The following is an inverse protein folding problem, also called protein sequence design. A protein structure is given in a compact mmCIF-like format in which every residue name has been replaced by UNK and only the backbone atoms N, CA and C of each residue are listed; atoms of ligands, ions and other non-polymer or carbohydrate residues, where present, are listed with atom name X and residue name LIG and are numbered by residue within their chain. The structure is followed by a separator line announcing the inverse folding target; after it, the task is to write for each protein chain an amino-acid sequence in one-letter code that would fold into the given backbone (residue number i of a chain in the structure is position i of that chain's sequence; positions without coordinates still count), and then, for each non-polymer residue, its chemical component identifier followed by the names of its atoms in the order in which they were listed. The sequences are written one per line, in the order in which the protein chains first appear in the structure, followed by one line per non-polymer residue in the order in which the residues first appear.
data_IF_728842905520
#
_entry.id   IF_728842905520
#
_cell.length_a   1.000
_cell.length_b   1.000
_cell.length_c   1.000
_cell.angle_alpha   90.00
_cell.angle_beta   90.00
_cell.angle_gamma   90.00
#
_symmetry.space_group_name_H-M   'P 1'
#
loop_
_entity.id
_entity.type
_entity.pdbx_description
1 polymer ?
#
# COMPACT_ATOMS: atom_id res chain seq x y z
N UNK A 1 -20.63 2.55 9.15
CA UNK A 1 -20.30 2.01 7.65
C UNK A 1 -19.19 3.01 6.99
N UNK A 2 -18.61 2.98 6.74
CA UNK A 2 -18.04 4.39 5.73
C UNK A 2 -18.39 3.74 3.96
N UNK A 3 -18.93 4.98 2.92
CA UNK A 3 -19.94 4.89 2.15
C UNK A 3 -18.33 4.44 0.90
N UNK A 4 -19.15 2.77 0.70
CA UNK A 4 -17.66 1.99 -0.31
C UNK A 4 -17.40 2.82 -1.50
N UNK A 5 -18.74 3.57 -1.95
CA UNK A 5 -17.96 4.65 -3.31
C UNK A 5 -17.12 5.78 -3.31
N UNK A 6 -16.48 6.40 -2.37
CA UNK A 6 -15.62 7.30 -2.22
C UNK A 6 -14.47 6.40 -1.36
N UNK A 7 -13.52 5.42 -1.34
CA UNK A 7 -13.08 4.95 -0.84
C UNK A 7 -12.88 3.40 -1.48
N UNK A 8 -11.48 2.89 -1.65
CA UNK A 8 -11.29 1.33 -1.44
C UNK A 8 -11.67 0.66 -0.58
N UNK A 9 -12.22 -0.74 -0.47
CA UNK A 9 -12.53 -1.41 0.55
C UNK A 9 -10.84 -1.68 1.64
N UNK A 10 -10.01 -1.50 0.75
CA UNK A 10 -8.57 -1.46 1.89
C UNK A 10 -8.22 -0.24 2.28
N UNK A 11 -8.69 0.71 2.20
CA UNK A 11 -8.94 2.17 2.87
C UNK A 11 -9.61 1.78 3.86
N UNK A 12 -10.78 1.73 3.98
CA UNK A 12 -11.86 1.50 4.70
C UNK A 12 -11.00 0.72 5.92
N UNK A 13 -10.94 -0.42 5.75
CA UNK A 13 -9.78 -1.71 6.24
C UNK A 13 -8.68 -1.05 7.20
N UNK A 14 -8.20 -0.42 6.78
CA UNK A 14 -6.68 0.29 7.19
C UNK A 14 -7.07 1.28 8.32
N UNK A 15 -8.41 2.40 8.04
CA UNK A 15 -9.09 2.96 8.91
C UNK A 15 -9.51 2.29 10.28
N UNK A 16 -10.36 1.74 10.11
CA UNK A 16 -11.16 0.92 11.43
C UNK A 16 -10.28 0.15 12.31
N UNK A 17 -8.94 -0.52 11.39
CA UNK A 17 -7.87 -1.47 11.42
C UNK A 17 -7.06 0.13 13.16
N UNK A 18 -6.55 0.87 12.32
CA UNK A 18 -5.50 1.98 13.37
C UNK A 18 -6.70 2.85 14.42
N UNK A 19 -8.22 2.80 13.82
CA UNK A 19 -8.85 3.68 14.78
C UNK A 19 -9.44 2.84 16.00
N UNK A 20 -9.31 1.27 15.62
CA UNK A 20 -9.49 0.26 17.26
C UNK A 20 -8.59 0.09 17.75
N UNK A 21 -7.20 0.08 17.25
CA UNK A 21 -5.99 -0.15 18.03
C UNK A 21 -5.52 1.28 18.72
N UNK A 22 -6.07 1.71 20.09
CA UNK A 22 -5.62 3.14 20.45
C UNK A 22 -3.72 3.63 21.05
N UNK A 23 -2.76 2.40 20.45
CA UNK A 23 -1.64 2.70 20.85
C UNK A 23 -1.16 3.51 19.48
N UNK A 24 -2.07 3.55 18.47
CA UNK A 24 -1.18 3.83 17.07
C UNK A 24 -1.56 5.45 16.64
N UNK A 25 -0.92 5.90 17.19
CA UNK A 25 -0.91 7.76 17.00
C UNK A 25 -0.39 8.21 15.43
N UNK A 26 -0.92 7.78 14.62
CA UNK A 26 -0.71 7.96 12.59
C UNK A 26 -1.29 8.96 12.28
N UNK A 27 -0.34 10.24 12.14
CA UNK A 27 -0.97 11.74 12.11
C UNK A 27 -0.65 11.80 10.64
N UNK A 28 0.28 11.22 10.05
CA UNK A 28 0.96 11.64 8.27
C UNK A 28 1.25 10.06 7.77
N UNK A 29 0.82 10.07 6.57
CA UNK A 29 0.25 8.62 5.81
C UNK A 29 1.33 9.57 4.15
N UNK A 30 2.21 8.52 3.93
CA UNK A 30 2.29 8.44 2.43
C UNK A 30 1.57 7.40 1.60
N UNK A 31 0.89 7.28 0.93
CA UNK A 31 0.23 6.99 -0.06
C UNK A 31 0.86 6.48 -1.50
N UNK A 32 1.75 5.32 -1.31
CA UNK A 32 2.58 4.98 -2.41
C UNK A 32 2.18 4.40 -3.25
N UNK A 33 2.40 4.89 -4.17
CA UNK A 33 1.72 5.01 -5.50
C UNK A 33 -0.39 5.16 -5.76
N UNK A 34 -0.29 6.41 -5.65
CA UNK A 34 -1.61 6.38 -5.37
C UNK A 34 -2.33 6.56 -6.70
N UNK A 35 -1.92 6.73 -8.03
CA UNK A 35 -2.83 6.44 -9.01
C UNK A 35 -3.89 7.80 -9.53
N UNK A 36 -4.94 7.58 -9.56
CA UNK A 36 -5.85 9.17 -9.42
C UNK A 36 -5.97 9.40 -8.22
N UNK A 37 -5.67 9.14 -6.91
CA UNK A 37 -5.79 9.60 -5.85
C UNK A 37 -7.00 9.35 -4.71
N UNK A 38 -7.79 8.25 -5.57
CA UNK A 38 -9.04 8.23 -4.71
C UNK A 38 -8.95 8.18 -2.96
N UNK A 39 -8.15 7.42 -3.25
CA UNK A 39 -8.09 6.60 -1.30
C UNK A 39 -7.18 7.59 -0.60
N UNK A 40 -6.23 8.69 -1.10
CA UNK A 40 -5.85 9.17 -0.36
C UNK A 40 -6.54 10.96 -0.66
N UNK A 41 -7.54 11.27 -1.06
CA UNK A 41 -8.52 12.26 -0.76
C UNK A 41 -9.57 11.75 0.26
N UNK A 42 -9.97 10.42 0.38
CA UNK A 42 -10.67 10.08 1.18
C UNK A 42 -9.48 9.91 2.79
N UNK A 43 -8.60 9.48 2.46
CA UNK A 43 -7.65 9.20 4.01
C UNK A 43 -7.02 10.91 4.48
N UNK A 44 -7.21 12.00 3.53
CA UNK A 44 -6.68 13.15 3.96
C UNK A 44 -8.25 13.68 4.55
N UNK A 45 -8.91 13.61 5.17
CA UNK A 45 -10.17 13.67 5.80
C UNK A 45 -10.06 13.22 7.29
N UNK A 46 -9.23 12.38 7.57
CA UNK A 46 -8.43 11.77 9.20
C UNK A 46 -7.10 12.37 9.28
N UNK A 47 -6.27 12.44 8.25
CA UNK A 47 -4.58 12.50 8.29
C UNK A 47 -4.46 13.49 7.61
N UNK A 48 -2.97 14.24 7.61
CA UNK A 48 -1.78 14.52 6.75
C UNK A 48 -1.82 13.28 5.89
N UNK A 49 -1.49 13.76 4.47
CA UNK A 49 -1.48 12.84 3.29
C UNK A 49 -0.91 13.62 2.15
N UNK A 50 0.57 12.56 1.98
CA UNK A 50 1.28 12.60 1.06
C UNK A 50 1.16 11.45 -0.14
N UNK A 51 0.71 12.42 -1.04
CA UNK A 51 0.37 11.28 -2.17
C UNK A 51 1.39 11.21 -3.38
N UNK A 52 1.83 10.15 -3.91
CA UNK A 52 3.03 10.12 -4.46
C UNK A 52 2.67 8.74 -5.61
N UNK A 53 2.52 9.76 -7.05
CA UNK A 53 2.69 8.30 -8.27
C UNK A 53 3.55 9.03 -9.34
N UNK A 54 4.00 8.35 -10.24
CA UNK A 54 4.97 8.78 -11.79
C UNK A 54 3.92 8.39 -12.88
N UNK A 55 2.72 8.24 -12.51
CA UNK A 55 1.85 7.67 -13.43
C UNK A 55 1.26 8.99 -14.22
N UNK A 56 1.71 10.37 -13.84
CA UNK A 56 1.17 11.25 -15.01
C UNK A 56 -0.28 11.47 -14.32
N UNK A 57 -1.03 11.47 -13.40
CA UNK A 57 -1.99 12.00 -12.92
C UNK A 57 -1.43 12.71 -11.95
N UNK A 58 -2.67 14.41 -11.93
CA UNK A 58 -2.08 15.10 -10.83
C UNK A 58 -3.56 15.41 -10.07
N UNK A 59 -3.32 15.89 -8.91
CA UNK A 59 -4.16 15.30 -7.57
C UNK A 59 -4.07 16.57 -7.12
N UNK A 60 -4.76 17.74 -7.36
CA UNK A 60 -5.21 18.82 -6.35
C UNK A 60 -4.92 18.78 -4.99
N UNK A 61 -4.19 19.77 -4.78
CA UNK A 61 -3.48 20.31 -3.47
C UNK A 61 -4.43 20.66 -2.74
N UNK A 62 -4.22 20.23 -1.28
CA UNK A 62 -5.57 20.81 0.21
C UNK A 62 -4.51 20.62 1.48
N UNK A 63 -5.33 21.63 1.90
CA UNK A 63 -4.78 21.86 3.73
C UNK A 63 -4.01 20.92 4.03
N UNK A 64 -4.91 19.25 4.09
CA UNK A 64 -4.01 17.84 4.67
C UNK A 64 -3.59 16.92 3.43
N UNK A 65 -3.76 17.37 2.13
CA UNK A 65 -3.60 16.42 1.12
C UNK A 65 -2.09 17.30 0.24
N UNK A 66 -0.98 16.85 0.31
CA UNK A 66 0.24 16.79 -0.72
C UNK A 66 0.42 16.03 -1.55
N UNK A 67 0.56 16.45 -2.99
CA UNK A 67 0.66 15.58 -4.35
C UNK A 67 2.19 15.80 -4.44
N UNK A 68 3.00 14.62 -4.81
CA UNK A 68 3.95 14.33 -5.48
C UNK A 68 4.64 13.32 -6.26
N UNK A 69 5.12 14.17 -7.68
CA UNK A 69 5.48 13.23 -8.43
C UNK A 69 7.07 12.66 -8.08
N UNK A 70 6.69 11.57 -7.62
CA UNK A 70 8.20 10.84 -7.57
C UNK A 70 7.95 9.36 -7.44
N UNK A 71 9.21 8.86 -7.67
CA UNK A 71 9.56 7.37 -7.87
C UNK A 71 9.04 6.57 -6.31
N UNK A 72 8.55 5.41 -6.83
CA UNK A 72 8.18 4.91 -5.49
C UNK A 72 9.23 3.95 -4.76
N UNK A 73 10.31 3.96 -5.43
CA UNK A 73 11.34 3.29 -4.94
C UNK A 73 12.44 4.23 -4.06
N UNK A 74 12.74 5.44 -4.73
CA UNK A 74 13.66 6.45 -4.56
C UNK A 74 12.82 7.63 -2.95
N UNK A 75 11.57 7.56 -3.36
CA UNK A 75 11.38 8.59 -2.37
C UNK A 75 11.08 8.21 -0.77
N UNK A 76 11.75 9.66 -0.04
CA UNK A 76 12.32 9.36 1.08
C UNK A 76 10.90 9.24 2.19
N UNK A 77 10.83 8.26 2.84
CA UNK A 77 10.34 7.39 3.73
C UNK A 77 10.14 7.79 5.48
N UNK A 78 10.92 9.11 5.49
CA UNK A 78 11.54 9.22 7.05
C UNK A 78 10.41 10.25 7.87
N UNK A 79 9.33 10.82 7.10
CA UNK A 79 8.35 11.74 8.14
C UNK A 79 7.33 11.11 7.86
N UNK A 80 7.22 9.98 7.72
CA UNK A 80 5.37 9.47 7.78
C UNK A 80 5.55 8.06 9.09
N UNK A 81 4.23 8.17 9.78
CA UNK A 81 4.08 6.99 10.84
C UNK A 81 3.26 5.81 10.01
N UNK A 82 2.49 6.06 8.82
CA UNK A 82 2.33 4.68 7.95
C UNK A 82 2.28 4.77 6.51
N UNK A 83 2.93 3.94 6.21
CA UNK A 83 2.94 4.52 4.64
C UNK A 83 1.72 3.08 3.98
N UNK A 84 1.42 3.55 3.40
CA UNK A 84 0.06 2.85 2.92
C UNK A 84 0.22 2.94 0.94
N UNK A 85 -0.10 1.30 0.18
CA UNK A 85 0.48 1.09 -0.72
C UNK A 85 -0.62 0.19 -1.28
N UNK A 86 -1.61 0.14 -2.46
CA UNK A 86 -2.47 -0.11 -2.99
C UNK A 86 -2.13 -0.42 -4.32
N UNK A 87 -1.69 -1.86 -4.48
CA UNK A 87 -1.74 -2.20 -6.48
C UNK A 87 -0.52 -1.68 -7.05
N UNK A 88 0.34 -1.57 -5.72
CA UNK A 88 2.07 -0.84 -6.27
C UNK A 88 2.55 -1.79 -6.40
N UNK A 89 2.52 -2.60 -5.35
CA UNK A 89 3.75 -3.56 -4.83
C UNK A 89 4.30 -5.00 -5.74
N UNK A 90 3.15 -5.10 -6.58
CA UNK A 90 2.97 -6.26 -7.87
C UNK A 90 3.78 -5.65 -9.59
N UNK A 91 3.89 -4.28 -9.19
CA UNK A 91 4.31 -3.63 -10.49
C UNK A 91 5.79 -3.34 -10.15
N UNK A 92 6.26 -3.74 -9.29
CA UNK A 92 8.06 -3.71 -9.31
C UNK A 92 8.68 -5.33 -8.99
N UNK A 93 9.86 -5.44 -9.00
CA UNK A 93 10.55 -6.26 -9.21
C UNK A 93 10.67 -6.50 -8.27
N UNK A 94 11.41 -7.73 -7.31
CA UNK A 94 11.99 -8.23 -5.95
C UNK A 94 12.86 -7.72 -5.65
N UNK A 95 13.68 -7.04 -6.68
CA UNK A 95 14.89 -6.09 -5.91
C UNK A 95 14.14 -4.83 -5.67
N UNK A 96 13.48 -4.31 -6.50
CA UNK A 96 12.50 -3.21 -6.03
C UNK A 96 11.95 -2.97 -4.80
N UNK A 97 11.12 -4.27 -4.27
CA UNK A 97 11.05 -4.63 -3.20
C UNK A 97 11.73 -4.68 -1.93
N UNK A 98 12.75 -5.39 -2.34
CA UNK A 98 13.62 -4.82 -1.41
C UNK A 98 14.48 -3.63 -1.05
N UNK A 99 14.38 -2.92 -1.90
CA UNK A 99 15.23 -1.27 -1.54
C UNK A 99 13.62 -0.57 -1.03
N UNK A 100 12.47 -0.65 -1.78
CA UNK A 100 11.65 0.06 -0.75
C UNK A 100 11.55 -0.61 0.91
N UNK A 101 11.46 -2.02 0.99
CA UNK A 101 11.44 -2.28 2.28
C UNK A 101 12.97 -1.68 3.28
N UNK A 102 13.51 -2.03 2.67
CA UNK A 102 14.77 -1.89 3.54
C UNK A 102 14.72 -0.02 3.30
N UNK A 103 14.84 1.23 3.04
CA UNK A 103 14.77 2.54 3.21
C UNK A 103 13.49 2.88 3.97
N UNK A 104 12.25 1.99 4.34
CA UNK A 104 11.33 2.37 5.39
C UNK A 104 12.61 2.45 7.16
N UNK A 105 11.55 3.15 7.44
CA UNK A 105 12.48 4.37 8.82
C UNK A 105 11.56 3.22 10.01
N UNK A 106 12.50 2.84 10.97
CA UNK A 106 12.05 2.14 12.21
C UNK A 106 11.02 2.97 13.01
N UNK A 107 10.05 1.69 13.50
CA UNK A 107 9.05 2.19 14.23
C UNK A 107 8.08 2.88 13.20
N UNK A 108 7.74 3.14 11.84
CA UNK A 108 6.74 2.95 10.43
C UNK A 108 5.76 1.80 10.44
N UNK A 109 4.25 2.19 10.36
CA UNK A 109 3.52 1.36 9.72
C UNK A 109 3.73 0.86 8.84
N UNK A 110 3.36 -0.09 7.89
CA UNK A 110 2.99 -0.58 6.40
C UNK A 110 2.18 -1.11 6.26
N UNK A 111 1.01 -0.91 5.30
CA UNK A 111 0.01 -1.50 4.76
C UNK A 111 -0.31 -1.45 3.29
N UNK A 112 -0.08 -3.27 3.16
CA UNK A 112 0.33 -3.22 1.38
C UNK A 112 -1.10 -3.99 1.01
N UNK A 113 -2.19 -3.83 0.05
CA UNK A 113 -2.81 -4.43 -0.90
C UNK A 113 -2.19 -4.78 -1.90
N UNK A 114 -1.97 -6.01 -2.49
CA UNK A 114 -1.29 -6.24 -3.40
C UNK A 114 -1.92 -7.71 -4.18
N UNK A 115 -1.80 -7.58 -5.47
CA UNK A 115 -2.64 -9.33 -6.29
C UNK A 115 -1.66 -10.46 -5.98
N UNK A 116 -1.95 -11.79 -5.65
CA UNK A 116 -1.65 -12.88 -5.09
C UNK A 116 -1.55 -13.67 -6.53
N UNK A 117 0.09 -14.59 -6.32
CA UNK A 117 0.24 -15.14 -7.41
C UNK A 117 -1.38 -16.55 -7.55
N UNK A 118 -1.76 -16.66 -6.31
CA UNK A 118 -2.83 -17.20 -6.70
C UNK A 118 -4.01 -16.81 -7.34
N UNK A 119 -4.48 -18.08 -8.07
CA UNK A 119 -5.88 -17.75 -9.42
C UNK A 119 -5.56 -16.54 -10.03
N UNK A 120 -4.42 -16.29 -10.14
CA UNK A 120 -3.90 -15.21 -11.41
C UNK A 120 -3.72 -16.58 -12.50
N UNK A 121 -4.27 -16.36 -13.22
CA UNK A 121 -4.02 -16.39 -15.07
C UNK A 121 -2.97 -15.96 -15.24
N UNK A 122 -1.68 -16.37 -15.57
CA UNK A 122 -1.07 -15.40 -15.98
C UNK A 122 -1.00 -15.31 -17.16
N UNK A 123 -1.68 -14.24 -17.25
CA UNK A 123 -1.96 -13.20 -18.41
C UNK A 123 -0.69 -12.42 -18.03
N UNK A 124 0.42 -12.45 -18.96
CA UNK A 124 1.67 -11.95 -18.62
C UNK A 124 1.26 -10.41 -19.50
N UNK A 125 0.26 -10.08 -20.23
CA UNK A 125 -0.26 -9.03 -20.94
C UNK A 125 -2.38 -8.26 -20.34
N UNK A 126 -1.69 -7.44 -19.31
CA UNK A 126 -2.81 -6.41 -19.63
C UNK A 126 -2.19 -5.52 -20.42
N UNK A 127 -2.39 -5.88 -21.68
CA UNK A 127 -1.45 -4.99 -22.38
C UNK A 127 -0.39 -5.13 -22.65
N UNK A 128 0.52 -4.99 -23.70
CA UNK A 128 1.58 -5.14 -24.03
C UNK A 128 2.92 -4.02 -23.11
N UNK A 129 2.72 -3.89 -21.91
CA UNK A 129 3.07 -2.79 -21.52
C UNK A 129 2.94 -2.29 -20.09
N UNK A 130 2.65 -3.46 -18.90
CA UNK A 130 2.80 -3.65 -17.75
C UNK A 130 3.42 -4.92 -17.35
N UNK A 131 4.41 -4.80 -16.21
CA UNK A 131 5.19 -5.43 -15.90
C UNK A 131 4.00 -6.07 -14.74
N UNK A 132 3.92 -7.06 -14.29
CA UNK A 132 3.00 -7.49 -13.43
C UNK A 132 4.53 -8.84 -12.62
N UNK A 133 4.38 -8.48 -11.18
CA UNK A 133 5.12 -9.61 -10.45
C UNK A 133 4.54 -10.04 -9.34
N UNK A 134 3.21 -10.94 -9.39
CA UNK A 134 2.62 -11.33 -8.53
C UNK A 134 2.87 -12.29 -7.41
N UNK A 135 2.41 -11.35 -6.28
CA UNK A 135 2.95 -11.93 -4.93
C UNK A 135 2.91 -13.20 -4.50
N UNK A 136 3.68 -13.67 -4.26
CA UNK A 136 3.80 -15.03 -3.11
C UNK A 136 3.32 -14.50 -1.58
N UNK A 137 2.48 -15.30 -0.95
CA UNK A 137 2.39 -14.86 0.73
C UNK A 137 3.67 -15.45 1.26
N UNK A 138 4.45 -16.90 0.85
CA UNK A 138 5.72 -16.61 2.03
C UNK A 138 6.61 -16.23 1.52
N UNK A 139 7.07 -15.79 0.46
CA UNK A 139 8.14 -14.83 -0.11
C UNK A 139 7.57 -13.53 0.33
N UNK A 140 6.34 -12.91 0.87
CA UNK A 140 5.79 -11.34 1.62
C UNK A 140 6.80 -11.47 3.20
N UNK A 141 6.08 -12.88 3.64
CA UNK A 141 6.03 -12.85 4.89
C UNK A 141 7.82 -12.71 4.85
N UNK A 142 8.74 -13.46 4.33
CA UNK A 142 9.74 -13.84 4.52
C UNK A 142 10.52 -12.32 3.81
N UNK A 143 10.23 -11.48 3.34
CA UNK A 143 11.21 -10.41 2.96
C UNK A 143 10.79 -9.13 3.79
N UNK A 144 9.45 -9.64 4.08
CA UNK A 144 9.12 -8.44 5.51
C UNK A 144 9.69 -9.04 6.91
N UNK A 145 10.01 -9.96 7.44
CA UNK A 145 10.83 -10.45 8.33
C UNK A 145 12.35 -10.33 8.28
N UNK A 146 12.86 -10.42 6.82
CA UNK A 146 14.13 -9.88 6.81
C UNK A 146 14.71 -8.66 7.01
N UNK A 147 13.71 -7.78 6.10
CA UNK A 147 13.52 -6.07 6.97
C UNK A 147 13.61 -5.71 8.11
N UNK A 148 13.09 -6.63 8.86
CA UNK A 148 12.87 -6.38 10.20
C UNK A 148 11.38 -5.91 10.39
N UNK A 149 10.26 -6.34 10.00
CA UNK A 149 8.82 -6.21 10.06
C UNK A 149 8.34 -7.33 11.11
N UNK A 150 7.69 -6.41 11.94
CA UNK A 150 6.67 -7.17 12.56
C UNK A 150 5.29 -7.22 11.71
N UNK A 151 4.94 -8.67 11.44
CA UNK A 151 3.62 -8.79 10.82
C UNK A 151 2.29 -8.72 12.30
N UNK A 152 1.56 -7.74 11.99
CA UNK A 152 0.41 -7.62 12.56
C UNK A 152 -0.80 -7.94 11.80
N UNK A 153 -0.80 -8.29 10.89
CA UNK A 153 -2.23 -8.58 10.21
C UNK A 153 -1.48 -8.91 8.93
N UNK A 154 -2.07 -10.27 8.53
CA UNK A 154 -1.70 -10.70 6.75
C UNK A 154 -3.22 -12.08 6.67
N UNK A 155 -3.62 -11.72 5.72
CA UNK A 155 -4.38 -12.30 4.34
C UNK A 155 -4.53 -12.51 3.42
N UNK A 156 -4.68 -13.76 2.39
CA UNK A 156 -4.92 -13.91 1.72
C UNK A 156 -6.45 -14.25 1.09
N UNK A 157 -6.97 -13.82 -0.03
CA UNK A 157 -7.92 -14.39 -0.33
C UNK A 157 -9.21 -13.43 -1.47
N UNK A 158 -10.19 -13.67 -1.72
CA UNK A 158 -11.04 -13.12 -2.93
C UNK A 158 -11.69 -12.33 -2.21
N UNK A 159 -12.96 -11.20 -2.48
CA UNK A 159 -13.60 -10.02 -2.36
C UNK A 159 -12.97 -8.95 -1.52
N UNK A 160 -11.61 -8.95 -1.68
CA UNK A 160 -11.06 -7.62 -1.18
C UNK A 160 -11.30 -6.73 -2.08
N UNK A 161 -11.12 -6.78 -3.55
CA UNK A 161 -10.46 -5.78 -4.71
C UNK A 161 -11.87 -6.21 -5.40
N UNK A 162 -13.03 -6.10 -5.43
CA UNK A 162 -14.05 -6.53 -6.48
C UNK A 162 -13.66 -5.46 -7.77
N UNK A 163 -14.09 -5.20 -8.51
CA UNK A 163 -14.18 -4.26 -9.71
C UNK A 163 -14.76 -4.77 -10.72
N UNK A 164 -16.16 -4.58 -10.94
CA UNK A 164 -16.86 -5.02 -11.98
C UNK A 164 -17.17 -6.37 -12.15
N UNK A 165 -15.97 -7.14 -12.92
CA UNK A 165 -16.42 -9.05 -13.40
C UNK A 165 -15.26 -9.48 -12.79
N UNK A 166 -14.02 -8.96 -12.17
CA UNK A 166 -13.09 -8.95 -11.67
C UNK A 166 -13.14 -9.15 -9.80
N UNK A 167 -12.33 -10.15 -9.55
CA UNK A 167 -12.89 -10.61 -8.41
C UNK A 167 -11.02 -11.56 -8.29
N UNK A 168 -10.19 -10.11 -8.20
CA UNK A 168 -8.61 -11.58 -7.84
C UNK A 168 -8.52 -11.58 -6.53
N UNK A 169 -7.71 -12.88 -6.40
CA UNK A 169 -7.36 -13.33 -5.19
C UNK A 169 -6.09 -12.11 -4.89
N UNK A 170 -6.18 -11.46 -3.65
CA UNK A 170 -5.49 -10.34 -3.64
C UNK A 170 -4.76 -10.82 -1.71
N UNK A 171 -3.32 -10.23 -1.25
CA UNK A 171 -2.61 -10.25 -0.12
C UNK A 171 -3.10 -8.74 0.53
N UNK A 172 -3.32 -8.57 2.27
CA UNK A 172 -3.06 -7.80 2.59
C UNK A 172 -2.49 -7.86 3.97
N UNK A 173 -1.76 -6.95 3.78
CA UNK A 173 -0.23 -7.29 5.25
C UNK A 173 -0.48 -5.49 6.02
N UNK A 174 -0.61 -5.84 7.01
CA UNK A 174 -0.41 -4.59 7.93
C UNK A 174 1.07 -4.90 8.76
N UNK A 175 1.97 -4.20 8.83
CA UNK A 175 3.44 -4.31 9.57
C UNK A 175 3.99 -3.56 10.27
N UNK A 176 4.93 -3.87 10.93
CA UNK A 176 5.51 -2.37 11.58
C UNK A 176 7.07 -2.82 11.64
N UNK A 177 7.85 -1.75 11.19
CA UNK A 177 9.32 -1.93 11.28
C UNK A 177 9.85 -1.87 12.57
N UNK A 178 10.14 -2.55 13.01
CA UNK A 178 11.01 -2.77 14.60
C UNK A 178 12.45 -2.31 14.39
N UNK A 179 12.51 -1.69 16.07
CA UNK A 179 13.96 -0.72 15.72
C UNK A 179 15.27 -2.29 15.32
N UNK A 180 16.47 -1.55 14.45
CA UNK A 180 17.46 -2.62 14.73
C UNK A 180 18.05 -2.69 15.99
N UNK A 181 17.97 -3.96 16.47
CA UNK A 181 19.22 -4.37 17.76
C UNK A 181 20.13 -4.42 17.57
#
# INVERSE_FOLDING_TARGET
KLNNNECSNFCSFIIDFFKNNSDNNIKHILDAGCGNGRDSLFLSKFYKVTAMDNCGFTIENTKNLNYINDSFISINKDNYDLIYSRFTFHSINNDEHQQFLASIKDNTYLAIETRSIIGSEINEYYGKTHYRNYTDIEYLKTILKNNNFEILFIKEGKDFAIYKTENPVCIRVICKKNNKK
#
